data_IF_798749948374
#
_entry.id   IF_798749948374
#
_cell.length_a   1.000
_cell.length_b   1.000
_cell.length_c   1.000
_cell.angle_alpha   90.00
_cell.angle_beta   90.00
_cell.angle_gamma   90.00
#
_symmetry.space_group_name_H-M   'P 1'
#
loop_
_entity.id
_entity.type
_entity.pdbx_description
1 polymer ?
#
# COMPACT_ATOMS: atom_id res chain seq x y z
N UNK A 1 28.27 -42.31 67.08
CA UNK A 1 27.47 -43.21 67.05
C UNK A 1 25.70 -42.42 66.85
N UNK A 2 25.17 -42.94 66.15
CA UNK A 2 24.59 -43.81 65.10
C UNK A 2 23.10 -43.84 64.47
N UNK A 3 22.67 -43.88 63.46
CA UNK A 3 21.88 -43.57 63.10
C UNK A 3 21.10 -44.69 63.69
N UNK A 4 19.73 -45.27 63.14
CA UNK A 4 18.87 -45.90 62.26
C UNK A 4 17.33 -45.23 62.13
N UNK A 5 17.09 -45.11 60.51
CA UNK A 5 15.75 -46.25 60.10
C UNK A 5 16.01 -45.76 58.65
N UNK A 6 16.23 -46.26 57.64
CA UNK A 6 15.27 -46.67 56.45
C UNK A 6 14.16 -47.17 56.35
N UNK A 7 12.70 -46.76 54.90
CA UNK A 7 12.80 -47.04 54.13
C UNK A 7 11.84 -46.52 53.22
N UNK A 8 11.47 -46.85 52.00
CA UNK A 8 11.23 -46.44 50.85
C UNK A 8 10.49 -46.51 49.38
N UNK A 9 9.84 -45.53 49.16
CA UNK A 9 9.48 -45.92 47.84
C UNK A 9 9.59 -45.06 46.18
N UNK A 10 10.28 -46.01 45.24
CA UNK A 10 9.66 -45.64 43.79
C UNK A 10 9.76 -44.30 42.94
N UNK A 11 10.89 -43.87 42.18
CA UNK A 11 11.33 -45.25 40.62
C UNK A 11 10.33 -44.32 39.44
N UNK A 12 11.25 -43.92 38.68
CA UNK A 12 11.07 -43.39 37.34
C UNK A 12 11.83 -42.17 36.93
N UNK A 13 12.90 -42.20 36.55
CA UNK A 13 13.50 -43.06 35.27
C UNK A 13 12.41 -42.38 33.88
N UNK A 14 13.06 -41.60 33.25
CA UNK A 14 13.99 -41.80 32.39
C UNK A 14 14.93 -40.75 31.52
N UNK A 15 15.83 -40.19 31.27
CA UNK A 15 16.64 -40.05 29.81
C UNK A 15 16.09 -38.62 29.01
N UNK A 16 16.62 -37.81 28.94
CA UNK A 16 18.04 -37.95 29.06
C UNK A 16 18.41 -37.19 27.61
N UNK A 17 19.43 -36.13 27.65
CA UNK A 17 21.13 -36.15 26.85
C UNK A 17 20.21 -34.89 26.03
N UNK A 18 20.55 -33.54 25.76
CA UNK A 18 22.29 -33.56 25.09
C UNK A 18 22.00 -32.87 23.62
N UNK A 19 23.01 -31.90 23.21
CA UNK A 19 24.05 -31.37 23.30
C UNK A 19 23.82 -30.37 21.99
N UNK A 20 25.23 -29.14 22.25
CA UNK A 20 25.38 -28.49 20.77
C UNK A 20 25.47 -26.87 21.91
N UNK A 21 26.65 -26.81 22.14
CA UNK A 21 27.27 -25.72 21.86
C UNK A 21 27.72 -25.21 20.75
N UNK A 22 27.43 -23.98 20.08
CA UNK A 22 28.72 -23.37 19.15
C UNK A 22 27.75 -22.09 18.96
N UNK A 23 28.34 -21.21 20.17
CA UNK A 23 29.41 -20.54 19.97
C UNK A 23 29.45 -19.09 18.52
N UNK A 24 29.70 -18.25 19.16
CA UNK A 24 30.33 -16.74 18.05
C UNK A 24 29.51 -16.40 16.61
N UNK A 25 28.60 -15.15 16.97
CA UNK A 25 29.03 -13.77 15.88
C UNK A 25 28.34 -12.86 16.88
N UNK A 26 28.81 -11.78 17.76
CA UNK A 26 28.52 -10.94 18.01
C UNK A 26 27.76 -9.99 16.39
N UNK A 27 26.31 -9.64 16.23
CA UNK A 27 25.42 -8.11 15.07
C UNK A 27 24.51 -8.09 15.76
N UNK A 28 24.42 -6.77 16.16
CA UNK A 28 23.43 -5.58 16.57
C UNK A 28 22.07 -6.51 16.70
N UNK A 29 21.43 -6.62 17.83
CA UNK A 29 20.31 -6.82 18.46
C UNK A 29 19.20 -6.51 17.66
N UNK A 30 18.51 -6.93 16.73
CA UNK A 30 17.27 -6.89 16.06
C UNK A 30 16.21 -7.98 17.30
N UNK A 31 15.26 -6.81 18.50
CA UNK A 31 14.82 -7.74 18.37
C UNK A 31 13.73 -8.31 17.75
N UNK A 32 13.40 -9.41 18.16
CA UNK A 32 12.58 -10.56 17.39
C UNK A 32 10.82 -9.71 17.32
N UNK A 33 10.44 -9.31 16.05
CA UNK A 33 9.15 -8.16 16.12
C UNK A 33 8.43 -9.67 15.83
N UNK A 34 7.87 -9.08 17.46
CA UNK A 34 6.01 -10.22 17.83
C UNK A 34 5.60 -10.59 16.71
N UNK A 35 5.10 -12.00 16.47
CA UNK A 35 4.55 -11.96 15.16
C UNK A 35 2.79 -11.37 15.67
N UNK A 36 2.01 -10.58 14.99
CA UNK A 36 1.26 -9.68 14.98
C UNK A 36 0.02 -10.58 15.39
N UNK A 37 -0.48 -10.45 16.47
CA UNK A 37 -1.49 -11.01 16.73
C UNK A 37 -2.62 -9.96 16.41
N UNK A 38 -3.58 -10.24 15.59
CA UNK A 38 -4.57 -10.14 14.85
C UNK A 38 -5.68 -9.83 16.35
N UNK A 39 -5.82 -9.10 17.11
CA UNK A 39 -6.42 -9.35 18.78
C UNK A 39 -6.60 -8.08 19.01
N UNK A 40 -7.30 -6.95 19.42
CA UNK A 40 -7.85 -5.62 19.82
C UNK A 40 -6.60 -4.71 20.14
N UNK A 41 -6.23 -3.78 18.94
CA UNK A 41 -5.24 -2.80 19.29
C UNK A 41 -5.17 -2.24 20.99
N UNK A 42 -3.89 -2.15 21.75
CA UNK A 42 -3.99 -1.75 22.88
C UNK A 42 -4.00 -0.42 22.63
N UNK A 43 -4.63 0.30 23.78
CA UNK A 43 -4.50 2.07 24.00
C UNK A 43 -3.52 2.57 23.07
N UNK A 44 -2.13 2.20 23.24
CA UNK A 44 -1.22 2.51 22.81
C UNK A 44 -1.25 2.88 21.37
N UNK A 45 -1.18 1.04 20.58
CA UNK A 45 -1.18 1.20 19.61
C UNK A 45 -2.20 1.91 18.24
N UNK A 46 -3.07 2.12 18.73
CA UNK A 46 -4.65 3.09 18.34
C UNK A 46 -3.93 4.81 18.06
N UNK A 47 -3.18 5.52 19.63
CA UNK A 47 -2.42 6.39 19.89
C UNK A 47 -1.60 6.74 18.95
N UNK A 48 -0.96 5.46 18.25
CA UNK A 48 0.37 5.37 17.46
C UNK A 48 -0.51 5.56 15.83
N UNK A 49 -1.29 4.84 15.71
CA UNK A 49 -1.74 4.67 14.20
C UNK A 49 -2.35 6.62 14.05
N UNK A 50 -3.17 6.71 15.01
CA UNK A 50 -3.73 8.13 15.06
C UNK A 50 -2.63 9.10 14.71
N UNK A 51 -1.59 9.35 15.48
CA UNK A 51 -0.84 9.86 15.48
C UNK A 51 -0.25 10.11 13.98
N UNK A 52 0.12 8.72 13.57
CA UNK A 52 1.12 8.69 12.34
C UNK A 52 -0.27 8.63 11.21
N UNK A 53 -1.48 8.25 11.04
CA UNK A 53 -2.95 9.02 10.85
C UNK A 53 -2.56 11.09 10.53
N UNK A 54 -2.47 11.55 11.30
CA UNK A 54 -2.47 12.90 11.77
C UNK A 54 -1.26 13.62 11.22
N UNK A 55 0.11 13.18 11.37
CA UNK A 55 1.05 13.43 10.63
C UNK A 55 1.09 13.64 9.47
N UNK A 56 0.28 12.47 8.81
CA UNK A 56 0.10 12.56 7.36
C UNK A 56 -0.27 12.91 6.86
N UNK A 57 -1.44 13.28 7.46
CA UNK A 57 -2.32 14.00 6.62
C UNK A 57 -2.35 15.78 7.04
N UNK A 58 -1.34 16.08 8.14
CA UNK A 58 -1.31 17.68 8.51
C UNK A 58 0.36 17.92 7.44
N UNK A 59 0.91 17.28 7.13
CA UNK A 59 2.13 16.89 6.08
C UNK A 59 1.75 17.47 4.60
N UNK A 60 2.76 17.69 4.53
CA UNK A 60 3.15 18.94 2.89
C UNK A 60 3.43 17.35 1.44
N UNK A 61 2.70 17.52 0.55
CA UNK A 61 2.56 16.48 -0.13
C UNK A 61 3.40 16.88 -1.66
N UNK A 62 4.10 16.48 -2.29
CA UNK A 62 4.08 16.84 -4.01
C UNK A 62 4.12 15.24 -4.82
N UNK A 63 3.53 15.39 -5.76
CA UNK A 63 3.22 14.49 -7.16
C UNK A 63 3.86 15.00 -8.17
N UNK A 64 4.85 13.49 -8.94
CA UNK A 64 5.00 13.57 -10.18
C UNK A 64 3.74 13.11 -11.46
N UNK A 65 3.39 14.71 -11.81
CA UNK A 65 2.48 13.79 -13.22
C UNK A 65 2.88 13.40 -13.81
N UNK A 66 1.82 12.52 -15.30
CA UNK A 66 2.57 11.81 -16.35
C UNK A 66 3.28 12.60 -17.33
N UNK A 67 4.12 14.13 -17.22
CA UNK A 67 4.88 14.66 -17.93
C UNK A 67 5.68 14.85 -16.55
N UNK A 68 6.07 14.33 -15.81
CA UNK A 68 7.38 14.39 -15.01
C UNK A 68 7.48 15.22 -14.08
N UNK A 69 6.77 16.32 -14.38
CA UNK A 69 6.81 17.91 -13.65
C UNK A 69 6.59 17.45 -11.59
N UNK A 70 6.80 18.14 -11.16
CA UNK A 70 6.81 18.40 -9.62
C UNK A 70 5.51 19.25 -9.67
N UNK A 71 4.19 19.08 -9.31
CA UNK A 71 3.23 19.82 -9.00
C UNK A 71 3.51 20.20 -7.62
N UNK A 72 3.11 21.25 -6.91
CA UNK A 72 3.91 22.27 -5.81
C UNK A 72 3.00 21.30 -4.70
N UNK A 73 2.48 22.32 -3.15
CA UNK A 73 2.73 21.78 -2.00
C UNK A 73 1.03 21.47 -2.26
N UNK A 74 0.84 20.00 -2.02
CA UNK A 74 -0.76 19.88 -2.17
C UNK A 74 -0.97 19.06 -0.49
N UNK A 75 -2.03 19.55 0.24
CA UNK A 75 -2.93 19.12 1.01
C UNK A 75 -3.20 17.38 1.06
N UNK A 76 -3.57 16.89 1.94
CA UNK A 76 -4.10 15.84 1.31
C UNK A 76 -5.78 15.37 1.03
N UNK A 77 -6.51 16.92 0.71
CA UNK A 77 -7.93 16.82 0.29
C UNK A 77 -7.16 17.06 -1.47
N UNK A 78 -6.41 17.88 -1.86
CA UNK A 78 -6.01 17.93 -2.85
C UNK A 78 -5.58 17.19 -3.78
N UNK A 79 -4.53 15.94 -2.70
CA UNK A 79 -4.33 14.40 -3.63
C UNK A 79 -5.36 13.89 -3.63
N UNK A 80 -6.83 13.78 -2.41
CA UNK A 80 -7.97 12.92 -3.13
C UNK A 80 -8.55 13.42 -4.02
N UNK A 81 -8.35 14.92 -4.47
CA UNK A 81 -9.11 15.48 -5.81
C UNK A 81 -8.74 14.88 -7.12
N UNK A 82 -7.03 15.33 -6.65
CA UNK A 82 -6.51 14.52 -8.20
C UNK A 82 -6.25 12.83 -8.36
N UNK A 83 -6.93 12.37 -7.35
CA UNK A 83 -6.96 11.16 -7.36
C UNK A 83 -8.09 10.78 -8.49
N UNK A 84 -9.15 11.37 -7.63
CA UNK A 84 -10.88 11.52 -8.48
C UNK A 84 -10.51 11.78 -9.60
N UNK A 85 -10.00 12.85 -10.19
CA UNK A 85 -9.88 13.04 -11.60
C UNK A 85 -8.48 12.45 -12.43
N UNK A 86 -8.29 11.34 -11.86
CA UNK A 86 -7.21 10.22 -12.55
C UNK A 86 -5.67 10.97 -13.05
N UNK A 87 -5.39 12.13 -12.21
CA UNK A 87 -4.18 12.31 -12.21
C UNK A 87 -2.85 11.25 -11.78
N UNK A 88 -3.39 11.15 -10.56
CA UNK A 88 -2.62 10.31 -9.69
C UNK A 88 -3.23 8.91 -9.75
N UNK A 89 -2.27 7.85 -9.78
CA UNK A 89 -2.58 6.34 -9.79
C UNK A 89 -1.58 6.19 -8.91
N UNK A 90 -1.62 4.62 -8.52
CA UNK A 90 -0.79 3.36 -7.92
C UNK A 90 0.38 3.67 -7.59
N UNK A 91 1.03 3.78 -9.33
CA UNK A 91 2.51 4.01 -9.83
C UNK A 91 3.06 5.47 -9.68
N UNK A 92 2.09 6.62 -9.54
CA UNK A 92 2.80 7.65 -9.92
C UNK A 92 3.42 7.94 -8.45
N UNK A 93 4.73 8.69 -8.42
CA UNK A 93 5.34 8.95 -7.79
C UNK A 93 5.31 10.02 -7.00
N UNK A 94 5.37 10.35 -5.61
CA UNK A 94 4.26 10.83 -4.68
C UNK A 94 5.99 11.40 -3.33
N UNK A 95 5.67 12.56 -3.04
CA UNK A 95 7.26 13.37 -2.07
C UNK A 95 6.21 13.73 -0.46
N UNK A 96 6.89 13.47 0.13
CA UNK A 96 6.28 14.36 1.74
C UNK A 96 7.76 14.48 2.09
N UNK A 97 6.95 15.64 3.43
CA UNK A 97 8.15 15.90 4.50
C UNK A 97 8.22 14.66 4.96
N UNK A 98 9.66 14.47 5.15
CA UNK A 98 10.58 13.10 5.84
C UNK A 98 10.84 12.00 4.93
N UNK A 99 10.56 11.98 3.60
CA UNK A 99 10.49 11.09 2.79
C UNK A 99 12.47 11.12 2.01
N UNK A 100 12.81 10.01 2.15
CA UNK A 100 14.35 10.45 1.76
C UNK A 100 14.35 10.96 0.24
N UNK A 101 13.63 9.98 -0.53
CA UNK A 101 13.43 10.15 -2.17
C UNK A 101 11.50 10.02 -2.28
N UNK A 102 11.45 10.66 -3.87
CA UNK A 102 10.10 9.99 -4.85
C UNK A 102 10.05 8.47 -4.66
N UNK A 103 8.89 8.53 -4.18
CA UNK A 103 8.47 6.77 -4.15
C UNK A 103 6.90 6.68 -4.36
N UNK A 104 6.55 5.59 -5.21
CA UNK A 104 5.50 5.32 -5.59
C UNK A 104 4.32 5.57 -5.00
N UNK A 105 3.08 5.89 -5.16
CA UNK A 105 1.80 5.61 -3.99
C UNK A 105 2.48 4.45 -3.38
N UNK A 106 2.14 2.92 -4.43
CA UNK A 106 1.70 1.91 -3.46
C UNK A 106 2.86 1.55 -2.50
N UNK A 107 3.94 2.31 -2.52
CA UNK A 107 4.99 1.94 -1.38
C UNK A 107 4.45 2.95 0.12
N UNK A 108 3.97 4.13 -0.36
CA UNK A 108 3.75 4.79 1.08
C UNK A 108 2.14 4.51 1.79
N UNK A 109 2.54 2.83 2.21
CA UNK A 109 1.03 2.15 2.67
C UNK A 109 0.11 2.90 4.05
N UNK A 110 0.65 4.31 4.62
CA UNK A 110 0.36 4.83 5.51
C UNK A 110 -0.71 5.94 4.25
N UNK A 111 -0.65 6.30 3.25
CA UNK A 111 -0.96 7.39 2.43
C UNK A 111 -2.32 6.75 1.67
N UNK A 112 -2.47 5.60 1.03
CA UNK A 112 -3.03 4.42 0.50
C UNK A 112 -4.19 4.67 0.54
N UNK A 113 -4.79 4.19 2.23
CA UNK A 113 -5.56 4.17 2.61
C UNK A 113 -6.39 6.19 2.69
N UNK A 114 -5.61 6.48 3.28
CA UNK A 114 -5.76 7.99 3.16
C UNK A 114 -6.37 8.73 1.94
N UNK A 115 -5.66 8.37 0.43
CA UNK A 115 -6.38 9.03 -0.54
C UNK A 115 -7.55 8.32 -1.00
N UNK A 116 -7.63 6.64 -0.43
CA UNK A 116 -8.59 5.81 -1.33
C UNK A 116 -9.87 5.63 -0.15
N UNK A 117 -10.53 7.11 0.28
CA UNK A 117 -12.11 6.95 0.66
C UNK A 117 -12.64 6.36 0.27
N UNK A 118 -13.64 5.61 0.77
CA UNK A 118 -15.00 5.30 -0.56
C UNK A 118 -15.42 5.93 -0.74
N UNK A 119 -15.56 7.90 -0.57
CA UNK A 119 -16.06 8.26 -0.98
C UNK A 119 -15.75 8.87 -2.48
N UNK A 120 -14.00 8.74 -2.59
CA UNK A 120 -13.19 8.75 -3.71
C UNK A 120 -12.92 7.48 -4.59
N UNK A 121 -13.69 6.26 -4.24
CA UNK A 121 -14.04 5.51 -4.91
C UNK A 121 -15.36 5.33 -5.56
N UNK A 122 -16.19 5.77 -5.35
CA UNK A 122 -17.65 6.09 -5.63
C UNK A 122 -17.42 7.17 -6.52
N UNK A 123 -16.74 8.43 -6.51
CA UNK A 123 -16.86 9.32 -7.08
C UNK A 123 -16.14 8.86 -8.10
N UNK A 124 -14.80 8.24 -8.30
CA UNK A 124 -14.39 7.34 -9.52
C UNK A 124 -14.72 6.13 -10.04
N UNK A 125 -15.87 5.78 -9.90
CA UNK A 125 -16.63 4.79 -9.96
C UNK A 125 -18.00 5.98 -11.13
N UNK A 126 -18.54 6.66 -10.07
CA UNK A 126 -19.46 7.42 -10.82
C UNK A 126 -18.99 8.33 -12.55
N UNK A 127 -17.71 8.47 -12.00
CA UNK A 127 -17.31 9.48 -13.14
C UNK A 127 -16.81 8.33 -14.47
N UNK A 128 -16.39 7.48 -14.08
CA UNK A 128 -15.83 6.19 -15.05
C UNK A 128 -17.34 5.51 -15.75
N UNK A 129 -18.29 5.46 -14.85
CA UNK A 129 -19.81 5.16 -15.44
C UNK A 129 -20.47 6.08 -16.19
N UNK A 130 -20.40 7.21 -15.55
CA UNK A 130 -21.20 8.21 -15.92
C UNK A 130 -20.86 9.36 -17.53
N UNK A 131 -19.26 9.94 -17.19
CA UNK A 131 -18.75 10.51 -18.13
C UNK A 131 -18.07 10.25 -19.17
N UNK A 132 -17.33 8.64 -19.02
CA UNK A 132 -16.68 8.28 -20.02
C UNK A 132 -16.92 7.58 -21.13
N UNK A 133 -18.11 6.47 -20.91
CA UNK A 133 -18.44 5.55 -21.16
C UNK A 133 -19.78 6.09 -22.59
N UNK A 134 -20.07 7.63 -22.66
CA UNK A 134 -21.33 8.13 -23.17
C UNK A 134 -20.47 8.92 -24.54
N UNK A 135 -19.28 9.78 -23.64
CA UNK A 135 -18.12 10.18 -24.99
C UNK A 135 -17.29 9.30 -25.26
N UNK A 136 -16.91 8.09 -24.70
CA UNK A 136 -16.31 7.22 -25.73
C UNK A 136 -17.06 6.32 -26.98
N UNK A 137 -18.29 6.10 -26.40
CA UNK A 137 -19.12 5.57 -27.70
C UNK A 137 -19.16 6.08 -28.96
N UNK A 138 -19.28 7.45 -28.25
CA UNK A 138 -19.75 8.13 -29.36
C UNK A 138 -18.27 8.39 -30.77
N UNK A 139 -16.79 8.52 -29.76
CA UNK A 139 -15.71 8.65 -30.44
C UNK A 139 -16.02 7.26 -30.66
N UNK A 140 -16.26 5.85 -30.83
CA UNK A 140 -16.00 4.78 -31.22
C UNK A 140 -16.63 4.96 -32.18
N UNK A 141 -18.19 5.12 -33.03
CA UNK A 141 -19.20 5.35 -33.95
C UNK A 141 -18.42 6.34 -35.12
N UNK A 142 -17.48 7.46 -34.07
CA UNK A 142 -17.16 8.58 -35.36
C UNK A 142 -15.90 7.84 -36.50
N UNK A 143 -15.11 6.73 -35.25
CA UNK A 143 -13.66 6.05 -35.34
C UNK A 143 -14.27 4.98 -36.49
N UNK A 144 -15.51 4.47 -36.08
CA UNK A 144 -15.96 3.07 -37.36
C UNK A 144 -16.56 3.82 -38.36
N UNK A 145 -17.03 4.84 -38.43
CA UNK A 145 -17.23 5.82 -40.08
C UNK A 145 -16.42 6.17 -40.35
N UNK A 146 -15.16 6.76 -40.20
CA UNK A 146 -13.93 6.98 -40.77
C UNK A 146 -13.38 6.00 -41.47
N UNK A 147 -13.64 4.69 -40.58
CA UNK A 147 -12.97 3.99 -41.20
C UNK A 147 -13.35 2.74 -42.59
N UNK A 148 -14.61 3.24 -42.33
CA UNK A 148 -15.26 2.80 -43.85
C UNK A 148 -15.79 3.68 -44.86
N UNK A 149 -15.15 4.80 -44.50
CA UNK A 149 -15.13 6.09 -45.73
C UNK A 149 -13.86 5.74 -46.32
N UNK A 150 -12.96 5.76 -45.68
CA UNK A 150 -11.44 5.61 -46.04
C UNK A 150 -11.14 4.50 -47.06
N UNK A 151 -11.72 3.06 -47.05
CA UNK A 151 -11.23 1.97 -47.48
C UNK A 151 -11.85 2.21 -49.07
N UNK A 152 -12.82 2.64 -49.34
CA UNK A 152 -13.50 2.35 -50.65
C UNK A 152 -12.95 3.59 -51.70
N UNK A 153 -11.91 4.48 -51.26
CA UNK A 153 -12.13 5.63 -51.91
C UNK A 153 -10.32 5.33 -52.30
N UNK A 154 -9.56 4.92 -51.86
CA UNK A 154 -8.17 4.40 -52.26
C UNK A 154 -8.25 3.43 -52.87
N UNK A 155 -9.36 2.33 -53.59
CA UNK A 155 -9.49 1.41 -54.56
C UNK A 155 -10.33 1.68 -55.70
N UNK A 156 -11.15 2.67 -55.52
CA UNK A 156 -11.67 3.58 -56.69
C UNK A 156 -11.09 4.56 -57.53
N UNK A 157 -10.19 4.81 -57.19
CA UNK A 157 -9.06 5.75 -58.36
C UNK A 157 -7.40 4.95 -59.09
N UNK A 158 -7.94 3.64 -58.69
CA UNK A 158 -6.70 2.49 -59.61
C UNK A 158 -7.54 2.08 -60.67
N UNK A 159 -8.99 2.23 -60.77
CA UNK A 159 -9.22 1.81 -62.38
C UNK A 159 -9.82 2.93 -63.43
#
# INVERSE_FOLDING_TARGET
MSDPAAAPSKAGGKKGSGKGKKAAAAAAAAEPQQPFKPGKLTINDRQVVDYVRTATAKNIWYYRDRMSTPRGPCSLPLLREAWTQGVIDENTLVWGQGLADWLPVKNVRTLVPQIRTVEVQIATWVKKTFALKPALARARRERGEQRGGQQNSQVDLMY
#
